data_IF_377400994601
#
_entry.id   IF_377400994601
#
_cell.length_a   1.000
_cell.length_b   1.000
_cell.length_c   1.000
_cell.angle_alpha   90.00
_cell.angle_beta   90.00
_cell.angle_gamma   90.00
#
_symmetry.space_group_name_H-M   'P 1'
#
loop_
_entity.id
_entity.type
_entity.pdbx_description
1 polymer ?
#
# COMPACT_ATOMS: atom_id res chain seq x y z
N UNK A 1 25.19 -6.53 9.23
CA UNK A 1 24.74 -5.40 8.08
C UNK A 1 23.76 -6.47 7.40
N UNK A 2 22.08 -6.13 8.19
CA UNK A 2 21.08 -7.26 7.43
C UNK A 2 21.17 -6.80 6.31
N UNK A 3 21.29 -7.14 5.08
CA UNK A 3 20.37 -6.61 3.32
C UNK A 3 18.98 -6.92 4.04
N UNK A 4 18.88 -5.39 4.24
CA UNK A 4 17.16 -5.07 4.12
C UNK A 4 16.58 -5.96 2.88
N UNK A 5 15.72 -6.84 2.70
CA UNK A 5 14.93 -7.34 1.44
C UNK A 5 14.40 -5.99 1.32
N UNK A 6 13.98 -5.72 -0.22
CA UNK A 6 13.37 -4.77 -0.39
C UNK A 6 12.56 -5.21 -1.26
N UNK A 7 10.82 -5.05 -0.94
CA UNK A 7 10.35 -5.66 -1.80
C UNK A 7 10.00 -4.80 -3.42
N UNK A 8 10.53 -5.62 -4.58
CA UNK A 8 10.41 -5.68 -5.90
C UNK A 8 9.45 -5.20 -5.95
N UNK A 9 9.42 -4.00 -7.36
CA UNK A 9 8.03 -2.78 -7.73
C UNK A 9 8.16 -2.65 -9.36
N UNK A 10 9.29 -3.46 -9.73
CA UNK A 10 9.45 -2.93 -11.75
C UNK A 10 7.87 -3.17 -11.82
N UNK A 11 7.49 -4.63 -12.07
CA UNK A 11 6.47 -4.85 -12.36
C UNK A 11 5.28 -3.96 -12.25
N UNK A 12 4.77 -3.50 -11.20
CA UNK A 12 4.06 -2.44 -10.50
C UNK A 12 4.13 -0.98 -11.15
N UNK A 13 5.52 -0.69 -10.92
CA UNK A 13 6.12 0.66 -12.10
C UNK A 13 5.76 0.62 -13.29
N UNK A 14 5.91 -1.00 -14.51
CA UNK A 14 5.79 -0.99 -14.88
C UNK A 14 4.00 -1.01 -15.72
N UNK A 15 3.39 -1.53 -15.32
CA UNK A 15 2.01 -1.58 -14.91
C UNK A 15 1.42 -0.20 -14.91
N UNK A 16 1.52 0.82 -14.15
CA UNK A 16 1.45 1.92 -13.83
C UNK A 16 1.71 2.53 -15.11
N UNK A 17 3.05 3.02 -15.46
CA UNK A 17 3.45 3.40 -16.67
C UNK A 17 2.58 3.12 -18.09
N UNK A 18 2.40 1.96 -18.25
CA UNK A 18 1.61 2.09 -19.26
C UNK A 18 0.30 2.43 -19.12
N UNK A 19 -0.31 2.37 -17.43
CA UNK A 19 -1.40 3.31 -17.76
C UNK A 19 -1.76 4.86 -17.69
N UNK A 20 -0.31 5.26 -16.77
CA UNK A 20 0.02 6.39 -17.40
C UNK A 20 0.31 6.97 -18.31
N UNK A 21 0.67 6.63 -19.26
CA UNK A 21 1.30 6.23 -21.00
C UNK A 21 -0.24 6.43 -21.60
N UNK A 22 -1.05 6.29 -21.75
CA UNK A 22 -2.55 5.97 -22.26
C UNK A 22 -3.53 7.15 -21.67
N UNK A 23 -3.39 7.34 -20.34
CA UNK A 23 -4.71 8.44 -20.53
C UNK A 23 -3.43 9.92 -19.59
N UNK A 24 -4.60 10.56 -20.34
CA UNK A 24 -3.57 12.14 -20.05
C UNK A 24 -4.56 12.47 -18.28
N UNK A 25 -5.41 11.99 -18.07
CA UNK A 25 -6.19 12.08 -16.72
C UNK A 25 -5.96 10.66 -16.21
N UNK A 26 -5.11 10.29 -14.84
CA UNK A 26 -5.14 9.35 -14.63
C UNK A 26 -5.18 9.21 -12.32
N UNK A 27 -5.63 8.41 -12.09
CA UNK A 27 -6.07 8.55 -10.47
C UNK A 27 -5.19 7.43 -10.05
N UNK A 28 -4.45 7.30 -9.34
CA UNK A 28 -3.76 6.70 -8.45
C UNK A 28 -4.15 6.26 -6.91
N UNK A 29 -5.26 5.21 -6.96
CA UNK A 29 -5.42 4.69 -5.47
C UNK A 29 -4.83 4.17 -4.66
N UNK A 30 -4.31 4.66 -3.43
CA UNK A 30 -3.00 4.46 -2.28
C UNK A 30 -3.53 4.57 -0.87
N UNK A 31 -4.12 3.77 -0.67
CA UNK A 31 -4.34 3.64 0.73
C UNK A 31 -3.26 4.30 1.95
N UNK A 32 -3.72 4.71 3.20
CA UNK A 32 -2.56 5.33 3.78
C UNK A 32 -1.63 3.62 4.72
N UNK A 33 -0.50 3.71 4.03
CA UNK A 33 0.69 2.65 4.81
C UNK A 33 1.03 1.61 3.73
N UNK A 34 0.36 1.80 2.48
CA UNK A 34 1.10 0.83 1.72
C UNK A 34 1.95 1.25 0.60
N UNK A 35 3.29 2.35 1.21
CA UNK A 35 4.55 2.21 0.92
C UNK A 35 4.28 3.49 -0.24
N UNK A 36 3.22 4.03 -0.44
CA UNK A 36 2.89 5.23 -1.65
C UNK A 36 3.95 5.83 -1.86
N UNK A 37 4.87 6.59 -0.89
CA UNK A 37 6.09 7.60 -0.99
C UNK A 37 7.00 6.86 -2.29
N UNK A 38 7.44 6.11 -1.46
CA UNK A 38 8.69 4.91 -1.96
C UNK A 38 7.97 4.28 -3.97
N UNK A 39 6.87 3.93 -4.01
CA UNK A 39 6.28 3.76 -4.96
C UNK A 39 6.49 4.91 -5.94
N UNK A 40 5.82 6.14 -5.23
CA UNK A 40 5.90 7.16 -6.25
C UNK A 40 7.08 7.97 -6.60
N UNK A 41 8.36 7.65 -6.08
CA UNK A 41 9.77 7.91 -6.18
C UNK A 41 10.34 7.16 -7.30
N UNK A 42 10.22 5.96 -7.00
CA UNK A 42 10.51 4.68 -7.95
C UNK A 42 9.76 5.37 -9.29
N UNK A 43 8.24 5.68 -9.49
CA UNK A 43 7.97 5.89 -10.81
C UNK A 43 8.24 6.94 -11.49
N UNK A 44 8.44 8.17 -10.27
CA UNK A 44 9.17 9.31 -11.26
C UNK A 44 10.38 9.36 -11.82
N UNK A 45 11.41 8.00 -11.09
CA UNK A 45 12.56 7.95 -11.83
C UNK A 45 12.34 7.24 -13.09
N UNK A 46 11.69 6.11 -13.03
CA UNK A 46 11.34 5.19 -14.30
C UNK A 46 10.82 5.92 -15.69
N UNK A 47 10.08 7.50 -15.20
CA UNK A 47 9.37 8.36 -16.17
C UNK A 47 10.40 9.69 -16.31
N UNK A 48 11.61 9.87 -15.76
CA UNK A 48 12.39 10.53 -15.25
C UNK A 48 12.86 11.55 -17.16
N UNK A 49 13.46 10.27 -18.17
CA UNK A 49 13.72 10.35 -19.49
C UNK A 49 12.36 11.16 -20.69
N UNK A 50 11.17 11.60 -20.01
CA UNK A 50 10.08 11.58 -20.93
C UNK A 50 9.43 12.72 -19.96
N UNK A 51 9.38 12.85 -18.54
CA UNK A 51 8.55 13.84 -18.17
C UNK A 51 9.14 14.69 -16.98
N UNK A 52 9.08 15.59 -17.23
CA UNK A 52 8.93 17.04 -15.77
C UNK A 52 7.41 16.51 -15.09
N UNK A 53 8.00 16.54 -13.68
CA UNK A 53 6.78 16.34 -12.71
C UNK A 53 7.15 17.65 -11.86
N UNK A 54 5.74 18.10 -11.79
CA UNK A 54 5.42 19.24 -11.14
C UNK A 54 4.58 18.54 -9.73
N UNK A 55 4.75 18.44 -8.47
CA UNK A 55 3.78 18.12 -7.58
C UNK A 55 3.60 19.22 -6.71
N UNK A 56 1.84 18.97 -6.52
CA UNK A 56 1.13 19.91 -5.53
C UNK A 56 0.76 18.99 -4.15
N UNK A 57 0.49 19.82 -3.31
CA UNK A 57 0.68 19.03 -1.73
C UNK A 57 -0.70 19.50 -1.40
N UNK A 58 -1.82 19.13 -1.48
CA UNK A 58 -3.50 19.85 -0.89
C UNK A 58 -2.91 20.26 0.35
N UNK A 59 -2.51 19.16 1.25
CA UNK A 59 -2.17 19.73 2.65
C UNK A 59 -2.09 20.68 2.92
N UNK A 60 -1.16 21.48 2.41
CA UNK A 60 -0.55 23.26 2.69
C UNK A 60 -1.41 24.07 2.47
N UNK A 61 -2.65 24.05 1.92
CA UNK A 61 -4.55 24.57 1.70
C UNK A 61 -5.38 24.28 2.65
N UNK A 62 -5.33 23.35 3.71
CA UNK A 62 -6.18 23.08 4.52
C UNK A 62 -7.28 24.20 5.31
N UNK A 63 -5.80 24.93 5.35
CA UNK A 63 -6.40 26.06 6.19
C UNK A 63 -6.77 27.30 5.20
N UNK A 64 -6.97 27.08 4.37
CA UNK A 64 -7.07 28.46 3.34
C UNK A 64 -8.48 28.55 2.72
N UNK A 65 -9.13 29.60 3.09
CA UNK A 65 -10.30 29.67 2.31
C UNK A 65 -10.86 30.01 0.58
N UNK A 66 -11.43 29.13 0.05
CA UNK A 66 -11.86 28.18 -1.08
C UNK A 66 -11.04 29.96 -2.08
N UNK A 67 -11.88 30.75 -2.25
CA UNK A 67 -11.24 31.50 -3.33
C UNK A 67 -9.40 31.84 -2.89
N UNK A 68 -8.60 31.67 -2.47
CA UNK A 68 -7.56 31.05 -1.89
C UNK A 68 -6.39 30.34 -2.29
N UNK A 69 -7.44 29.07 -2.15
CA UNK A 69 -6.75 27.65 -2.84
C UNK A 69 -6.56 27.97 -3.66
N UNK A 70 -7.42 28.29 -4.82
CA UNK A 70 -7.39 28.37 -6.43
C UNK A 70 -6.05 29.50 -6.65
N UNK A 71 -5.83 30.50 -5.46
CA UNK A 71 -4.22 31.22 -6.15
C UNK A 71 -3.29 31.04 -6.05
N UNK A 72 -3.12 29.97 -4.24
CA UNK A 72 -2.28 29.37 -3.77
C UNK A 72 -1.75 28.08 -4.95
N UNK A 73 -2.47 27.63 -5.76
CA UNK A 73 -2.55 26.51 -6.57
C UNK A 73 -1.93 26.98 -7.79
N UNK A 74 -2.60 28.14 -8.44
CA UNK A 74 -1.56 28.59 -9.65
C UNK A 74 -0.41 28.74 -8.99
N UNK A 75 0.06 29.98 -8.17
CA UNK A 75 1.23 30.44 -7.65
C UNK A 75 2.44 29.28 -7.21
N UNK A 76 1.78 27.94 -6.75
CA UNK A 76 2.84 26.83 -6.96
C UNK A 76 2.67 26.22 -8.04
N UNK A 77 2.00 26.19 -8.80
CA UNK A 77 2.05 25.58 -10.28
C UNK A 77 3.47 26.77 -11.20
N UNK A 78 2.88 27.59 -10.81
CA UNK A 78 3.53 28.71 -11.73
C UNK A 78 5.36 28.54 -11.28
N UNK A 79 5.61 28.79 -9.83
CA UNK A 79 6.77 28.81 -9.33
C UNK A 79 7.37 27.06 -9.86
N UNK A 80 6.56 26.01 -9.88
CA UNK A 80 7.21 24.48 -10.20
C UNK A 80 7.37 25.19 -11.58
N UNK A 81 6.63 25.73 -12.77
CA UNK A 81 6.99 26.07 -14.32
C UNK A 81 8.11 26.51 -14.41
N UNK A 82 8.51 27.56 -13.59
CA UNK A 82 9.72 28.67 -13.08
C UNK A 82 11.20 28.03 -12.91
N UNK A 83 10.96 26.64 -11.92
CA UNK A 83 11.96 26.08 -11.36
C UNK A 83 12.66 24.90 -12.47
N UNK A 84 12.03 24.18 -13.30
CA UNK A 84 12.15 23.95 -14.09
C UNK A 84 13.33 24.32 -14.93
N UNK A 85 12.67 25.79 -15.76
CA UNK A 85 13.98 26.42 -16.71
C UNK A 85 13.20 27.70 -16.27
N UNK A 86 14.14 28.87 -15.13
CA UNK A 86 14.67 29.82 -14.83
C UNK A 86 15.23 30.47 -15.62
N UNK A 87 15.87 30.57 -17.05
CA UNK A 87 16.30 30.69 -18.28
C UNK A 87 14.89 31.50 -18.99
N UNK A 88 13.78 31.25 -18.58
CA UNK A 88 12.36 31.55 -19.58
C UNK A 88 12.16 32.96 -19.15
N UNK A 89 12.63 33.23 -17.72
CA UNK A 89 12.69 34.47 -17.29
C UNK A 89 13.23 35.35 -18.11
N UNK A 90 13.98 35.94 -18.62
CA UNK A 90 15.13 36.09 -19.26
C UNK A 90 13.85 37.03 -20.31
N UNK A 91 13.21 35.75 -21.16
CA UNK A 91 11.93 36.64 -21.81
C UNK A 91 10.69 37.35 -21.85
N UNK A 92 10.68 37.76 -20.16
CA UNK A 92 9.33 38.23 -20.05
C UNK A 92 9.30 39.79 -20.07
N UNK A 93 8.25 39.54 -20.36
CA UNK A 93 7.62 41.17 -20.61
C UNK A 93 7.45 41.81 -19.46
N UNK A 94 7.26 42.99 -19.37
CA UNK A 94 6.42 44.15 -18.14
C UNK A 94 5.19 43.72 -17.37
N UNK A 95 4.38 42.86 -17.66
CA UNK A 95 2.88 42.23 -17.56
C UNK A 95 3.85 40.97 -17.33
N UNK A 96 4.15 40.36 -17.46
CA UNK A 96 4.55 39.37 -16.30
C UNK A 96 5.26 39.01 -15.80
N UNK A 97 6.54 39.81 -15.16
CA UNK A 97 6.89 39.77 -14.69
C UNK A 97 6.58 40.59 -13.19
N UNK A 98 5.12 41.65 -13.59
CA UNK A 98 4.49 42.26 -12.73
C UNK A 98 3.60 40.91 -11.83
N UNK A 99 3.10 39.84 -12.79
CA UNK A 99 1.69 39.03 -12.60
C UNK A 99 2.72 38.23 -11.42
N UNK A 100 4.37 37.64 -11.89
CA UNK A 100 4.69 36.54 -11.03
C UNK A 100 4.65 37.68 -9.76
N UNK A 101 5.21 38.46 -9.37
CA UNK A 101 5.83 38.98 -8.30
C UNK A 101 3.99 39.16 -7.67
N UNK A 102 2.51 39.72 -7.91
CA UNK A 102 1.94 39.60 -7.08
C UNK A 102 1.49 38.25 -6.82
N UNK A 103 1.34 37.68 -7.55
CA UNK A 103 1.19 35.95 -7.34
C UNK A 103 2.05 35.19 -6.34
N UNK A 104 3.30 35.21 -6.42
CA UNK A 104 4.16 35.04 -5.51
C UNK A 104 4.48 35.53 -4.35
N UNK A 105 4.75 36.97 -4.59
CA UNK A 105 5.14 37.94 -3.25
C UNK A 105 4.03 38.34 -2.48
N UNK A 106 3.04 38.30 -3.05
CA UNK A 106 1.54 38.97 -3.05
C UNK A 106 2.09 40.93 -2.29
N UNK A 107 2.58 41.17 -2.54
CA UNK A 107 3.22 42.98 -2.87
C UNK A 107 3.91 43.28 -1.81
N UNK A 108 4.58 42.01 -0.78
CA UNK A 108 5.68 41.90 -0.51
C UNK A 108 7.24 42.31 -1.22
N UNK A 109 7.45 43.54 -0.40
CA UNK A 109 9.20 43.91 -1.21
C UNK A 109 10.03 42.88 -0.60
N UNK A 110 10.30 41.68 0.36
CA UNK A 110 10.86 40.67 1.11
C UNK A 110 10.74 39.39 0.35
N UNK A 111 11.70 38.67 0.08
CA UNK A 111 11.42 37.90 -0.40
C UNK A 111 11.62 36.78 1.22
N UNK A 112 12.06 36.75 2.16
CA UNK A 112 11.65 36.03 3.17
C UNK A 112 10.40 35.54 3.86
N UNK A 113 9.46 36.51 3.50
CA UNK A 113 8.23 36.29 3.69
C UNK A 113 7.31 35.38 3.01
N UNK A 114 7.96 34.83 1.74
CA UNK A 114 7.11 34.13 0.53
C UNK A 114 8.29 32.69 0.61
N UNK A 115 9.01 32.56 1.32
CA UNK A 115 9.51 31.03 1.34
C UNK A 115 9.03 29.99 2.46
N UNK A 116 8.36 30.69 3.58
CA UNK A 116 7.91 29.33 4.56
C UNK A 116 6.61 28.82 4.28
N UNK A 117 6.22 29.11 3.14
CA UNK A 117 4.74 28.83 2.99
C UNK A 117 4.37 28.17 1.48
N UNK A 118 6.33 28.06 1.14
CA UNK A 118 5.99 27.19 -0.20
C UNK A 118 6.39 26.13 -0.37
N UNK A 119 5.46 24.43 -0.52
CA UNK A 119 5.47 23.32 -0.54
C UNK A 119 5.07 22.95 -1.63
N UNK A 120 6.49 22.63 -2.69
CA UNK A 120 5.80 21.92 -4.34
C UNK A 120 6.85 20.89 -4.50
N UNK A 121 6.74 20.02 -5.05
CA UNK A 121 7.97 18.49 -5.11
C UNK A 121 7.86 18.97 -6.93
N UNK A 122 9.42 19.24 -7.13
CA UNK A 122 9.81 19.33 -8.40
C UNK A 122 10.79 18.32 -8.82
N UNK A 123 10.57 17.69 -9.59
CA UNK A 123 11.57 16.69 -10.34
C UNK A 123 11.83 16.78 -12.02
N UNK A 124 12.80 17.08 -12.57
CA UNK A 124 13.02 17.76 -13.81
C UNK A 124 14.91 17.03 -14.13
N UNK A 125 15.05 16.49 -15.63
CA UNK A 125 15.52 16.42 -16.06
C UNK A 125 16.59 14.80 -14.82
N UNK A 126 15.31 14.60 -14.76
CA UNK A 126 15.83 12.90 -13.71
C UNK A 126 15.94 13.41 -12.31
N UNK A 127 16.14 14.64 -11.79
CA UNK A 127 16.36 15.14 -10.22
C UNK A 127 15.53 15.38 -9.60
N UNK A 128 15.43 15.42 -8.37
CA UNK A 128 14.64 16.10 -7.24
C UNK A 128 14.71 16.91 -6.86
N UNK A 129 14.60 18.18 -7.03
CA UNK A 129 15.06 19.45 -6.74
C UNK A 129 14.79 19.68 -4.97
N UNK A 130 15.76 20.18 -4.52
CA UNK A 130 16.25 20.83 -2.90
C UNK A 130 15.16 22.32 -2.47
N UNK A 131 14.65 22.15 -1.44
CA UNK A 131 14.30 23.02 -1.31
C UNK A 131 15.20 24.99 -1.41
N UNK A 132 16.49 24.58 -1.52
CA UNK A 132 17.84 25.60 -1.81
C UNK A 132 17.20 26.05 -3.53
N UNK A 133 17.37 24.58 -4.40
CA UNK A 133 16.70 25.12 -5.92
C UNK A 133 15.45 25.78 -6.17
N UNK A 134 14.74 25.13 -4.63
CA UNK A 134 13.17 26.42 -5.31
C UNK A 134 13.70 27.66 -4.92
N UNK A 135 14.43 28.10 -3.46
CA UNK A 135 14.99 29.69 -2.95
C UNK A 135 15.72 30.08 -3.89
N UNK A 136 16.15 29.58 -4.65
CA UNK A 136 17.48 30.26 -5.78
C UNK A 136 16.69 30.61 -7.31
N UNK A 137 15.52 29.90 -7.51
CA UNK A 137 14.39 30.26 -8.70
C UNK A 137 13.58 31.47 -8.06
N UNK A 138 13.20 31.72 -6.59
CA UNK A 138 12.39 32.65 -5.91
C UNK A 138 13.66 33.74 -6.30
N UNK A 139 14.71 33.78 -5.42
CA UNK A 139 15.46 34.52 -5.60
C UNK A 139 16.20 35.18 -6.93
N UNK A 140 15.86 34.66 -7.82
CA UNK A 140 16.00 35.13 -9.40
C UNK A 140 14.78 35.76 -10.08
N UNK A 141 13.52 35.58 -9.78
CA UNK A 141 12.82 35.99 -10.19
C UNK A 141 12.48 37.48 -9.48
N UNK A 142 12.60 37.94 -8.36
CA UNK A 142 12.90 38.85 -7.44
C UNK A 142 13.84 39.68 -7.77
N UNK A 143 15.26 38.93 -8.36
CA UNK A 143 16.33 39.89 -8.57
C UNK A 143 15.77 40.97 -9.92
N UNK A 144 14.98 39.87 -11.19
CA UNK A 144 15.11 40.44 -12.29
C UNK A 144 13.67 41.66 -12.23
N UNK A 145 12.84 41.42 -11.28
CA UNK A 145 11.53 42.19 -10.97
C UNK A 145 11.84 43.61 -10.62
N UNK A 146 13.15 43.14 -9.37
CA UNK A 146 13.88 44.59 -8.94
C UNK A 146 14.50 45.11 -9.70
N UNK A 147 15.23 44.58 -10.93
CA UNK A 147 15.82 45.38 -11.85
C UNK A 147 15.11 46.13 -12.54
N UNK A 148 13.96 45.57 -13.17
CA UNK A 148 12.79 45.94 -14.05
C UNK A 148 12.39 47.16 -13.16
N UNK A 149 11.81 47.22 -12.19
CA UNK A 149 11.03 48.09 -10.96
C UNK A 149 12.40 49.88 -11.00
N UNK A 150 13.71 49.62 -11.03
CA UNK A 150 14.67 50.51 -11.24
C UNK A 150 14.36 51.08 -12.33
N UNK A 151 14.23 50.79 -13.83
CA UNK A 151 14.28 51.05 -14.92
C UNK A 151 12.67 51.82 -15.47
N UNK A 152 11.74 51.58 -14.76
CA UNK A 152 10.38 52.08 -15.52
C UNK A 152 9.37 52.47 -14.33
N UNK A 153 9.78 53.67 -13.55
CA UNK A 153 8.57 53.98 -12.11
C UNK A 153 7.33 54.62 -12.42
N UNK A 154 7.02 54.64 -13.70
CA UNK A 154 5.70 55.76 -14.36
C UNK A 154 4.79 54.62 -15.18
N UNK A 155 4.85 53.50 -15.12
CA UNK A 155 4.10 52.98 -16.18
C UNK A 155 3.21 51.69 -15.56
N UNK A 156 3.98 51.41 -14.40
CA UNK A 156 3.30 50.12 -13.74
C UNK A 156 1.85 50.35 -12.98
N UNK A 157 1.38 51.80 -12.67
CA UNK A 157 -0.20 51.48 -12.04
C UNK A 157 -1.38 51.64 -12.87
N UNK A 158 -1.08 52.15 -14.42
CA UNK A 158 -2.40 51.31 -15.00
C UNK A 158 -2.77 50.45 -15.74
N UNK A 159 -1.99 49.45 -15.33
CA UNK A 159 -2.20 47.50 -15.80
C UNK A 159 -2.21 47.14 -14.38
N UNK A 160 -2.39 47.87 -13.25
CA UNK A 160 -2.85 47.38 -11.66
C UNK A 160 -4.76 47.55 -11.99
N UNK A 161 -4.88 48.96 -12.38
CA UNK A 161 -6.55 49.28 -12.43
C UNK A 161 -7.17 48.02 -12.87
N UNK A 162 -6.44 47.92 -14.56
CA UNK A 162 -7.58 46.60 -15.19
C UNK A 162 -7.37 46.06 -14.75
N UNK A 163 -6.31 44.99 -13.82
CA UNK A 163 -6.57 44.10 -12.89
C UNK A 163 -7.58 43.53 -12.14
N UNK A 164 -7.96 44.81 -11.50
CA UNK A 164 -8.83 44.72 -10.27
C UNK A 164 -10.40 44.96 -10.52
N UNK A 165 -10.13 45.47 -11.82
CA UNK A 165 -11.81 45.86 -11.94
C UNK A 165 -12.30 44.18 -12.70
N UNK A 166 -11.74 43.18 -13.16
CA UNK A 166 -11.98 42.14 -13.64
C UNK A 166 -12.57 40.70 -12.43
N UNK A 167 -12.48 41.05 -10.98
CA UNK A 167 -12.97 39.89 -10.38
C UNK A 167 -14.09 40.00 -10.28
N UNK A 168 -14.92 39.03 -11.01
CA UNK A 168 -16.28 38.28 -10.79
C UNK A 168 -16.81 37.73 -11.65
N UNK A 169 -16.53 37.08 -12.77
CA UNK A 169 -17.35 36.38 -13.86
C UNK A 169 -16.74 35.54 -13.95
N UNK A 170 -18.32 34.20 -13.67
CA UNK A 170 -18.09 32.85 -13.89
C UNK A 170 -17.52 32.22 -15.05
N UNK A 171 -16.51 32.93 -16.11
CA UNK A 171 -16.68 32.43 -17.36
C UNK A 171 -15.37 33.10 -17.62
N UNK A 172 -14.06 34.02 -16.80
CA UNK A 172 -12.81 34.53 -17.27
C UNK A 172 -11.74 33.93 -17.14
N UNK A 173 -10.97 33.58 -18.21
CA UNK A 173 -9.78 32.80 -18.43
C UNK A 173 -8.93 33.90 -17.56
N UNK A 174 -8.55 34.24 -16.41
CA UNK A 174 -7.78 34.47 -15.64
C UNK A 174 -6.24 35.16 -16.12
N UNK A 175 -5.43 36.34 -16.30
CA UNK A 175 -3.99 36.04 -16.64
C UNK A 175 -2.89 35.05 -16.65
N UNK A 176 -3.33 34.74 -15.29
CA UNK A 176 -2.26 33.89 -14.36
C UNK A 176 -2.95 32.74 -15.32
N UNK A 177 -3.46 32.06 -15.09
CA UNK A 177 -4.13 30.76 -15.88
C UNK A 177 -3.42 30.91 -17.71
N UNK A 178 -3.47 32.08 -18.08
CA UNK A 178 -2.74 32.34 -19.48
C UNK A 178 -1.44 31.93 -19.64
N UNK A 179 -0.67 33.01 -18.52
CA UNK A 179 0.46 32.72 -18.14
C UNK A 179 0.87 31.62 -18.03
N UNK A 180 -0.11 30.85 -17.09
CA UNK A 180 0.85 29.54 -17.07
C UNK A 180 0.72 28.45 -18.09
N UNK A 181 -0.73 28.33 -18.80
CA UNK A 181 -0.77 28.02 -20.26
C UNK A 181 0.61 28.09 -21.44
N UNK A 182 0.68 29.30 -21.60
CA UNK A 182 1.79 29.90 -22.12
C UNK A 182 3.27 29.32 -21.99
N UNK A 183 3.37 28.92 -20.64
CA UNK A 183 4.52 28.33 -20.09
C UNK A 183 4.94 27.22 -19.79
N UNK A 184 3.62 26.39 -19.70
CA UNK A 184 3.78 24.91 -19.99
C UNK A 184 4.06 24.73 -21.99
N UNK A 185 3.47 25.51 -22.66
CA UNK A 185 3.59 25.35 -23.99
C UNK A 185 5.34 25.66 -24.53
N UNK A 186 5.46 26.39 -23.67
CA UNK A 186 6.99 27.09 -24.16
C UNK A 186 7.88 25.67 -24.00
N UNK A 187 7.82 25.43 -22.77
CA UNK A 187 8.63 24.08 -22.12
C UNK A 187 8.38 22.65 -23.00
N UNK A 188 7.35 22.65 -23.36
CA UNK A 188 6.96 21.59 -24.06
C UNK A 188 7.80 21.64 -25.93
N UNK A 189 7.88 22.71 -26.47
CA UNK A 189 8.85 23.23 -27.65
C UNK A 189 10.30 22.69 -27.31
N UNK A 190 10.70 22.63 -26.34
CA UNK A 190 11.63 21.76 -25.97
C UNK A 190 11.62 20.33 -25.61
N UNK A 191 10.82 19.77 -26.60
CA UNK A 191 10.44 18.39 -26.33
C UNK A 191 10.37 17.63 -24.71
N UNK A 192 9.86 18.46 -23.60
CA UNK A 192 9.75 17.52 -22.48
C UNK A 192 8.17 17.75 -22.46
N UNK A 193 7.97 16.61 -21.95
CA UNK A 193 6.54 16.44 -21.51
C UNK A 193 6.33 17.15 -19.90
N UNK A 194 5.41 17.81 -19.47
CA UNK A 194 4.95 18.12 -18.07
C UNK A 194 3.96 16.81 -17.49
N UNK A 195 3.91 17.02 -16.42
CA UNK A 195 2.85 15.72 -15.82
C UNK A 195 2.57 16.81 -14.60
N UNK A 196 1.38 17.41 -14.00
CA UNK A 196 0.84 17.48 -12.86
C UNK A 196 0.58 16.26 -11.94
N UNK A 197 1.07 16.43 -10.76
CA UNK A 197 0.71 15.46 -9.62
C UNK A 197 0.17 16.09 -8.35
N UNK A 198 -0.98 15.40 -7.45
CA UNK A 198 -1.83 16.24 -6.83
C UNK A 198 -1.69 14.61 -5.72
N UNK A 199 -1.01 14.96 -4.94
CA UNK A 199 -0.29 13.88 -3.89
C UNK A 199 -1.10 14.19 -2.31
N UNK A 200 -1.62 13.11 -1.87
CA UNK A 200 -2.75 13.19 -0.29
C UNK A 200 -3.72 14.09 -0.39
N UNK A 201 -4.56 14.24 -1.69
CA UNK A 201 -5.84 15.24 -1.60
C UNK A 201 -7.00 14.99 -0.46
N UNK A 202 -6.69 13.33 -0.35
CA UNK A 202 -7.77 12.90 0.60
C UNK A 202 -7.93 13.21 1.94
N UNK A 203 -6.85 13.94 2.53
CA UNK A 203 -6.25 14.60 3.67
C UNK A 203 -6.71 15.54 4.46
N UNK A 204 -7.42 16.54 3.62
CA UNK A 204 -7.69 17.75 3.37
C UNK A 204 -9.55 17.51 3.69
N UNK A 205 -9.95 18.97 4.01
CA UNK A 205 -11.25 19.49 4.31
C UNK A 205 -11.84 19.06 2.79
N UNK A 206 -13.08 17.91 3.39
CA UNK A 206 -13.68 17.36 2.39
C UNK A 206 -14.63 18.14 1.43
N UNK A 207 -14.97 19.55 1.62
CA UNK A 207 -15.71 20.44 0.40
C UNK A 207 -14.09 21.08 -0.43
N UNK A 208 -12.78 20.84 0.32
CA UNK A 208 -11.50 21.60 -0.68
C UNK A 208 -11.12 20.27 -1.18
N UNK A 209 -11.25 19.17 -1.25
CA UNK A 209 -10.97 18.15 -1.86
C UNK A 209 -11.80 18.21 -3.64
N UNK A 210 -13.47 18.37 -3.48
CA UNK A 210 -13.98 18.43 -4.85
C UNK A 210 -13.95 19.73 -5.40
N UNK A 211 -13.63 20.78 -4.38
CA UNK A 211 -12.91 22.13 -5.53
C UNK A 211 -11.90 22.04 -5.63
N UNK A 212 -11.06 21.48 -5.57
CA UNK A 212 -9.40 21.25 -6.28
C UNK A 212 -9.56 20.26 -7.31
N UNK A 213 -10.00 19.38 -7.53
CA UNK A 213 -10.40 18.31 -8.47
C UNK A 213 -11.09 19.09 -9.39
N UNK A 214 -12.22 20.13 -9.19
CA UNK A 214 -12.97 20.63 -9.87
C UNK A 214 -12.46 21.68 -10.72
N UNK A 215 -11.09 22.27 -10.02
CA UNK A 215 -9.81 22.90 -10.69
C UNK A 215 -9.51 22.22 -11.97
N UNK A 216 -9.03 21.19 -12.28
CA UNK A 216 -8.20 20.43 -12.82
C UNK A 216 -9.45 19.85 -14.02
N UNK A 217 -10.91 19.61 -13.58
CA UNK A 217 -11.57 19.12 -14.51
C UNK A 217 -12.03 20.32 -15.58
N UNK A 218 -11.89 21.56 -15.07
CA UNK A 218 -12.15 22.60 -15.87
C UNK A 218 -11.52 22.44 -17.24
N UNK A 219 -12.16 22.24 -18.60
CA UNK A 219 -12.01 22.29 -19.77
C UNK A 219 -11.77 23.27 -20.02
N UNK A 220 -11.29 24.38 -20.02
CA UNK A 220 -11.00 25.31 -21.04
C UNK A 220 -10.23 25.23 -22.59
N UNK A 221 -11.41 24.46 -23.44
CA UNK A 221 -10.77 24.85 -24.86
C UNK A 221 -10.86 26.32 -25.34
N UNK A 222 -9.33 26.43 -25.00
CA UNK A 222 -9.34 27.88 -25.82
C UNK A 222 -9.67 28.05 -27.06
N UNK A 223 -10.91 28.97 -27.46
CA UNK A 223 -11.89 29.51 -28.17
C UNK A 223 -13.39 28.50 -28.41
N UNK A 224 -14.34 27.71 -28.02
CA UNK A 224 -15.03 27.56 -28.63
C UNK A 224 -16.62 26.88 -27.23
N UNK A 225 -15.64 26.69 -25.89
CA UNK A 225 -16.35 26.02 -25.11
C UNK A 225 -16.80 24.62 -24.69
N UNK A 226 -15.95 23.77 -26.21
CA UNK A 226 -16.14 22.39 -26.50
C UNK A 226 -15.11 21.64 -25.25
N UNK A 227 -15.91 20.62 -24.67
CA UNK A 227 -14.65 19.73 -24.29
C UNK A 227 -14.33 18.51 -24.92
N UNK A 228 -13.08 18.80 -25.54
CA UNK A 228 -12.62 17.69 -26.66
C UNK A 228 -12.15 16.53 -26.02
N UNK A 229 -12.25 16.47 -24.91
CA UNK A 229 -11.46 15.40 -23.20
C UNK A 229 -10.35 15.22 -23.63
N UNK A 230 -9.82 16.04 -23.90
CA UNK A 230 -7.75 15.94 -23.96
C UNK A 230 -7.39 17.26 -23.77
N UNK A 231 -7.65 18.22 -23.45
CA UNK A 231 -7.36 19.64 -23.07
C UNK A 231 -7.33 19.49 -21.32
N UNK A 232 -6.32 20.00 -20.56
CA UNK A 232 -6.81 20.77 -19.15
C UNK A 232 -6.53 22.04 -19.00
N UNK A 233 -6.80 22.74 -17.75
CA UNK A 233 -7.19 24.14 -17.50
C UNK A 233 -5.53 24.96 -17.92
N UNK A 234 -4.72 24.18 -17.67
CA UNK A 234 -3.19 24.66 -17.73
C UNK A 234 -2.33 23.75 -18.87
N UNK A 235 -3.37 23.46 -19.44
CA UNK A 235 -2.36 22.79 -20.31
C UNK A 235 -1.24 21.39 -20.34
N UNK A 236 -1.05 20.70 -19.15
CA UNK A 236 -0.42 19.77 -18.99
C UNK A 236 -0.39 18.26 -19.95
N UNK A 237 0.86 17.77 -20.23
CA UNK A 237 0.62 16.89 -20.84
C UNK A 237 -0.24 15.65 -19.95
N UNK A 238 0.01 15.19 -18.64
CA UNK A 238 -0.12 14.52 -17.96
C UNK A 238 -1.38 15.03 -16.46
N UNK A 239 -2.46 14.74 -15.79
CA UNK A 239 -2.73 14.75 -14.73
C UNK A 239 -2.54 13.77 -14.17
N UNK A 240 -1.94 13.74 -12.76
CA UNK A 240 -2.26 12.39 -11.85
C UNK A 240 -2.81 13.21 -10.59
N UNK A 241 -4.06 12.50 -9.96
CA UNK A 241 -4.49 12.78 -9.07
C UNK A 241 -4.06 11.34 -8.35
N UNK A 242 -3.36 11.77 -6.88
CA UNK A 242 -3.16 10.25 -5.85
C UNK A 242 -3.55 10.64 -4.61
N UNK A 243 -5.05 9.79 -4.32
CA UNK A 243 -5.57 9.40 -2.96
C UNK A 243 -5.85 7.89 -2.83
N UNK A 244 -6.95 7.91 -1.49
CA UNK A 244 -7.31 6.79 -1.54
C UNK A 244 -8.43 6.97 -1.88
N UNK A 245 -8.85 6.41 -3.23
CA UNK A 245 -10.37 6.46 -4.15
C UNK A 245 -11.59 6.15 -3.04
N UNK A 246 -11.20 5.15 -2.63
CA UNK A 246 -12.72 4.76 -1.60
C UNK A 246 -12.39 5.68 -0.01
N UNK A 247 -11.98 6.19 0.24
CA UNK A 247 -11.91 7.24 1.15
C UNK A 247 -12.39 8.80 0.31
N UNK A 248 -12.37 9.12 -0.68
CA UNK A 248 -12.74 9.59 -1.55
C UNK A 248 -14.54 9.98 -2.00
N UNK A 249 -14.38 8.50 -1.96
CA UNK A 249 -15.82 8.10 -2.44
C UNK A 249 -16.77 8.05 -1.43
N UNK A 250 -16.16 7.79 0.07
CA UNK A 250 -16.88 7.89 0.90
C UNK A 250 -17.12 9.03 1.64
N UNK A 251 -16.28 10.01 1.22
CA UNK A 251 -16.53 11.24 1.91
C UNK A 251 -17.14 11.83 0.71
N UNK A 252 -17.50 11.66 -0.54
CA UNK A 252 -18.38 12.29 -1.83
C UNK A 252 -19.64 11.69 -1.23
N UNK A 253 -19.85 10.40 -1.10
CA UNK A 253 -21.40 10.30 0.08
C UNK A 253 -22.04 10.88 0.91
N UNK A 254 -21.04 11.35 1.77
CA UNK A 254 -20.91 11.64 3.31
C UNK A 254 -22.05 13.09 2.79
N UNK A 255 -21.00 13.66 2.04
CA UNK A 255 -21.63 15.16 1.61
C UNK A 255 -22.62 15.04 0.88
N UNK A 256 -22.54 14.39 -0.33
CA UNK A 256 -23.66 14.76 -1.16
C UNK A 256 -25.03 13.55 -1.10
N UNK A 257 -24.71 12.46 -0.42
CA UNK A 257 -25.36 11.59 -0.15
C UNK A 257 -25.60 9.96 -0.95
N UNK A 258 -25.91 8.90 -0.18
CA UNK A 258 -25.51 7.46 -0.92
C UNK A 258 -26.23 7.10 -2.39
N UNK A 259 -26.96 7.65 -2.82
CA UNK A 259 -28.05 8.39 -3.80
C UNK A 259 -27.44 8.63 -5.27
N UNK A 260 -26.14 9.48 -4.97
CA UNK A 260 -25.37 10.40 -6.03
C UNK A 260 -24.74 9.58 -6.67
N UNK A 261 -24.48 9.94 -7.70
CA UNK A 261 -23.26 9.24 -8.80
C UNK A 261 -21.81 9.36 -8.81
N UNK A 262 -21.60 9.07 -7.87
CA UNK A 262 -20.09 9.82 -7.68
C UNK A 262 -18.98 8.72 -8.96
N UNK A 263 -19.62 7.63 -9.53
CA UNK A 263 -18.47 6.97 -10.59
C UNK A 263 -18.73 8.24 -12.05
N UNK A 264 -19.87 8.99 -11.79
CA UNK A 264 -20.33 9.85 -13.04
C UNK A 264 -19.47 10.68 -12.85
N UNK A 265 -19.56 11.71 -11.31
CA UNK A 265 -18.51 12.54 -11.27
C UNK A 265 -16.81 12.42 -11.21
N UNK A 266 -16.79 11.23 -10.64
CA UNK A 266 -15.13 11.08 -10.73
C UNK A 266 -14.71 10.57 -12.00
N UNK A 267 -15.43 10.35 -12.76
CA UNK A 267 -15.45 9.97 -14.98
C UNK A 267 -14.39 10.91 -15.47
N UNK A 268 -15.06 12.79 -14.19
CA UNK A 268 -14.00 13.75 -15.08
C UNK A 268 -12.75 13.71 -14.67
N UNK A 269 -12.43 12.93 -13.97
CA UNK A 269 -11.12 13.38 -13.24
C UNK A 269 -9.97 12.42 -13.64
N UNK A 270 -11.00 11.05 -14.52
CA UNK A 270 -9.28 10.15 -14.73
C UNK A 270 -10.15 9.56 -16.44
N UNK A 271 -9.10 9.56 -17.45
CA UNK A 271 -9.52 9.10 -18.95
C UNK A 271 -9.97 7.15 -19.07
N UNK A 272 -9.36 6.69 -18.05
CA UNK A 272 -9.34 5.47 -17.69
C UNK A 272 -9.81 4.92 -16.88
N UNK A 273 -9.99 3.63 -16.09
CA UNK A 273 -9.70 2.70 -14.95
C UNK A 273 -8.42 3.72 -13.60
N UNK A 274 -8.85 3.77 -12.69
CA UNK A 274 -8.53 3.92 -11.43
C UNK A 274 -7.21 2.58 -11.46
N UNK A 275 -5.95 3.73 -10.92
CA UNK A 275 -5.12 2.50 -10.73
C UNK A 275 -5.06 2.69 -9.23
N UNK A 276 -5.36 1.14 -8.67
CA UNK A 276 -5.87 0.50 -7.75
C UNK A 276 -4.09 0.06 -6.83
N UNK A 277 -3.55 0.71 -6.51
CA UNK A 277 -2.08 -0.07 -6.09
C UNK A 277 -2.25 -0.63 -4.73
N UNK A 278 -1.87 -1.65 -4.14
CA UNK A 278 -1.94 -2.20 -2.87
C UNK A 278 -0.23 -3.07 -3.40
N UNK A 279 0.68 -3.06 -1.95
CA UNK A 279 1.55 -4.19 -1.76
C UNK A 279 0.69 -5.21 -0.74
N UNK A 280 -0.29 -5.55 -0.80
CA UNK A 280 -1.03 -6.35 0.39
C UNK A 280 -0.52 -8.08 -0.27
N UNK A 281 -0.63 -8.26 -1.50
CA UNK A 281 -0.16 -9.43 -2.22
C UNK A 281 1.52 -9.57 -2.46
N UNK A 282 1.88 -8.64 -2.61
CA UNK A 282 3.59 -8.97 -2.55
C UNK A 282 4.21 -8.58 -0.88
N UNK A 283 3.36 -8.07 0.28
CA UNK A 283 3.30 -7.98 1.48
C UNK A 283 3.22 -9.72 1.85
N UNK A 284 2.31 -10.34 1.73
CA UNK A 284 2.11 -11.57 1.70
C UNK A 284 3.22 -12.46 1.04
N UNK A 285 3.41 -12.88 -0.07
CA UNK A 285 4.24 -13.42 -0.80
C UNK A 285 5.79 -13.39 0.20
N UNK A 286 5.96 -12.21 0.36
CA UNK A 286 7.22 -12.08 1.43
C UNK A 286 7.19 -12.43 2.66
N UNK A 287 5.99 -12.09 3.47
CA UNK A 287 6.03 -13.15 4.66
C UNK A 287 5.80 -14.41 4.44
N UNK A 288 4.80 -14.96 3.48
CA UNK A 288 4.74 -16.79 3.46
C UNK A 288 6.23 -17.14 3.49
N UNK A 289 7.35 -16.32 2.06
CA UNK A 289 8.76 -17.16 2.00
C UNK A 289 9.68 -16.49 3.02
N UNK A 290 9.30 -16.03 4.06
CA UNK A 290 9.64 -15.60 5.36
C UNK A 290 9.29 -16.85 6.57
N UNK A 291 8.53 -17.57 6.12
CA UNK A 291 7.68 -18.63 7.20
C UNK A 291 8.13 -19.27 6.64
N UNK A 292 8.52 -19.93 5.07
CA UNK A 292 8.71 -20.96 4.64
C UNK A 292 10.51 -21.39 4.91
N UNK A 293 10.72 -20.41 5.12
CA UNK A 293 12.53 -20.61 5.31
C UNK A 293 12.50 -21.00 6.47
N UNK A 294 11.89 -21.47 7.17
CA UNK A 294 12.02 -21.88 8.30
C UNK A 294 10.88 -23.10 8.43
N UNK A 295 9.63 -23.03 8.24
CA UNK A 295 8.51 -24.57 8.18
C UNK A 295 9.32 -25.33 7.61
N UNK A 296 9.53 -24.85 6.53
CA UNK A 296 9.58 -25.83 4.74
C UNK A 296 7.87 -26.48 4.45
N UNK A 297 6.99 -25.62 4.75
CA UNK A 297 5.59 -26.09 4.20
C UNK A 297 5.31 -24.78 3.64
N UNK A 298 4.96 -25.28 2.52
CA UNK A 298 4.38 -23.68 1.64
C UNK A 298 2.88 -23.36 2.67
N UNK A 299 2.03 -24.37 2.54
CA UNK A 299 0.90 -24.90 2.69
C UNK A 299 0.29 -23.82 3.97
N UNK A 300 1.33 -24.48 5.32
CA UNK A 300 1.61 -23.29 6.26
C UNK A 300 2.05 -22.16 6.51
N UNK A 301 2.81 -22.12 6.01
CA UNK A 301 3.62 -20.24 5.50
C UNK A 301 2.45 -19.42 4.94
N UNK A 302 1.90 -20.24 3.72
CA UNK A 302 0.60 -19.63 3.50
C UNK A 302 -0.56 -19.34 4.49
N UNK A 303 -1.11 -20.23 4.87
CA UNK A 303 -1.85 -20.03 6.14
C UNK A 303 -1.95 -18.86 7.20
N UNK A 304 -0.61 -19.22 7.91
CA UNK A 304 0.08 -18.58 8.55
C UNK A 304 0.34 -16.77 7.85
N UNK A 305 0.47 -16.27 6.95
CA UNK A 305 1.08 -15.16 5.78
C UNK A 305 -0.34 -14.52 5.96
N UNK A 306 -1.72 -15.77 5.51
CA UNK A 306 -2.78 -14.94 5.79
C UNK A 306 -3.60 -14.31 6.73
N UNK A 307 -2.99 -15.39 7.96
CA UNK A 307 -3.81 -14.97 8.92
C UNK A 307 -3.38 -13.48 9.83
N UNK A 308 -1.77 -13.44 9.96
CA UNK A 308 -1.20 -12.46 10.52
C UNK A 308 -1.04 -10.97 9.54
N UNK A 309 -1.22 -11.60 8.00
CA UNK A 309 -1.66 -10.04 7.20
C UNK A 309 -3.65 -9.62 7.69
N UNK A 310 -4.76 -10.60 8.00
CA UNK A 310 -5.62 -9.86 8.37
C UNK A 310 -5.62 -9.48 9.64
N UNK A 311 -4.73 -10.15 10.72
CA UNK A 311 -4.69 -9.15 12.22
C UNK A 311 -4.13 -8.20 11.98
N UNK A 312 -3.23 -8.17 10.88
CA UNK A 312 -2.55 -6.31 11.04
C UNK A 312 -3.67 -5.18 9.88
N UNK A 313 -4.83 -5.71 9.73
CA UNK A 313 -6.38 -4.89 9.29
C UNK A 313 -6.99 -4.77 10.30
N UNK A 314 -6.86 -5.55 11.68
CA UNK A 314 -8.22 -4.76 12.74
C UNK A 314 -7.73 -3.54 13.24
N UNK A 315 -8.98 -3.14 13.24
CA UNK A 315 -8.71 -2.18 13.63
C UNK A 315 -8.04 -1.87 15.30
N UNK A 316 -7.42 -0.37 15.28
CA UNK A 316 -6.49 -0.58 16.37
C UNK A 316 -4.85 -1.35 16.58
N UNK A 317 -4.82 -2.63 15.90
CA UNK A 317 -3.67 -3.25 15.57
C UNK A 317 -2.73 -2.70 14.76
N UNK A 318 -2.80 -1.75 13.80
CA UNK A 318 -1.91 -1.66 12.59
C UNK A 318 -0.57 -0.55 12.71
N UNK A 319 -0.36 -0.47 14.22
CA UNK A 319 0.96 0.03 14.49
C UNK A 319 1.81 -1.26 15.18
N UNK A 320 1.22 -2.58 15.18
CA UNK A 320 2.01 -3.53 15.84
C UNK A 320 2.20 -4.58 15.04
N UNK A 321 1.18 -4.27 13.33
CA UNK A 321 2.25 -5.15 12.63
C UNK A 321 2.59 -4.39 11.43
N UNK A 322 3.89 -3.67 11.69
CA UNK A 322 4.51 -3.08 10.42
C UNK A 322 5.18 -4.82 9.89
N UNK A 323 5.69 -4.68 8.79
CA UNK A 323 6.69 -5.64 8.21
C UNK A 323 7.62 -6.23 8.96
N UNK A 324 8.05 -4.49 9.33
CA UNK A 324 9.58 -5.13 9.99
C UNK A 324 9.16 -5.76 11.42
N UNK A 325 8.28 -5.25 12.38
CA UNK A 325 7.97 -6.06 13.44
C UNK A 325 7.81 -7.40 13.58
N UNK A 326 6.76 -7.65 12.14
CA UNK A 326 6.62 -9.05 12.15
C UNK A 326 7.51 -9.74 11.18
N UNK A 327 8.20 -9.38 10.82
CA UNK A 327 9.31 -10.38 10.76
C UNK A 327 9.98 -10.51 11.40
N UNK A 328 10.73 -9.25 12.56
CA UNK A 328 11.57 -9.07 14.42
C UNK A 328 10.81 -10.54 14.87
N UNK A 329 9.34 -10.44 14.42
CA UNK A 329 9.00 -11.80 16.00
C UNK A 329 9.18 -12.89 15.26
N UNK A 330 8.87 -13.08 14.00
CA UNK A 330 9.10 -13.85 13.07
C UNK A 330 10.76 -15.01 13.46
N UNK A 331 11.73 -14.36 13.37
CA UNK A 331 12.65 -14.01 13.79
C UNK A 331 13.24 -14.74 15.44
N UNK A 332 12.35 -13.91 15.99
CA UNK A 332 11.99 -13.78 17.59
C UNK A 332 11.87 -15.34 17.96
N UNK A 333 10.84 -15.77 17.30
CA UNK A 333 10.50 -17.31 17.58
C UNK A 333 10.64 -18.37 16.86
N UNK A 334 11.82 -17.87 16.25
CA UNK A 334 13.12 -19.31 15.50
C UNK A 334 14.01 -18.92 16.70
N UNK A 335 14.90 -17.83 17.66
CA UNK A 335 15.41 -17.85 18.20
C UNK A 335 14.96 -18.49 19.81
N UNK A 336 13.85 -18.70 20.19
CA UNK A 336 13.38 -18.71 21.14
C UNK A 336 13.52 -20.60 20.67
N UNK A 337 13.24 -21.01 20.08
CA UNK A 337 12.61 -22.51 19.79
C UNK A 337 14.13 -23.47 19.86
N UNK A 338 15.27 -22.76 19.25
CA UNK A 338 16.80 -23.22 19.03
C UNK A 338 17.29 -24.09 20.43
N UNK A 339 16.48 -23.41 21.37
CA UNK A 339 17.63 -23.59 22.41
C UNK A 339 17.15 -24.19 23.61
N UNK A 340 16.38 -25.47 23.33
CA UNK A 340 16.48 -26.52 24.45
C UNK A 340 15.18 -27.64 23.88
N UNK A 341 15.20 -28.84 23.80
CA UNK A 341 14.38 -29.51 23.47
C UNK A 341 12.77 -29.68 24.22
N UNK A 342 11.98 -29.48 23.91
CA UNK A 342 10.68 -29.64 24.76
C UNK A 342 10.31 -31.07 25.35
N UNK A 343 10.10 -31.18 26.77
CA UNK A 343 9.80 -32.36 27.34
C UNK A 343 7.72 -32.24 28.24
N UNK A 344 7.69 -33.12 27.46
CA UNK A 344 5.72 -33.42 28.08
C UNK A 344 5.89 -34.63 28.61
N UNK A 345 5.59 -34.46 29.78
CA UNK A 345 5.43 -35.38 30.92
C UNK A 345 3.60 -36.21 30.50
N UNK A 346 3.31 -37.45 30.14
CA UNK A 346 2.65 -37.95 29.43
C UNK A 346 1.59 -38.16 31.30
N UNK A 347 0.02 -38.05 30.89
CA UNK A 347 -0.62 -37.80 32.22
C UNK A 347 -0.63 -39.25 32.38
N UNK A 348 -0.30 -39.66 33.82
CA UNK A 348 -0.28 -41.08 34.75
C UNK A 348 0.73 -41.89 33.99
N UNK A 349 2.37 -42.04 33.13
CA UNK A 349 3.15 -42.52 32.98
C UNK A 349 4.61 -41.88 32.98
N UNK A 350 5.51 -42.75 33.49
CA UNK A 350 7.05 -42.25 33.49
C UNK A 350 7.76 -42.09 32.02
N UNK A 351 6.77 -42.05 30.96
CA UNK A 351 7.36 -41.88 29.72
C UNK A 351 7.25 -40.08 29.80
N UNK A 352 8.09 -39.38 28.73
CA UNK A 352 7.87 -38.33 28.26
C UNK A 352 8.48 -38.06 26.60
N UNK A 353 7.45 -37.15 26.13
CA UNK A 353 7.34 -36.89 24.86
C UNK A 353 8.28 -35.82 24.61
N UNK A 354 9.13 -36.13 24.28
CA UNK A 354 10.14 -35.41 23.62
C UNK A 354 9.85 -34.54 22.01
N UNK A 355 9.35 -33.15 21.88
CA UNK A 355 9.77 -32.65 21.12
C UNK A 355 11.27 -31.72 20.55
N UNK A 356 11.88 -32.69 19.45
CA UNK A 356 13.35 -31.80 19.35
C UNK A 356 13.05 -30.53 19.04
N UNK A 357 14.22 -29.34 19.02
CA UNK A 357 14.13 -28.09 19.37
C UNK A 357 14.10 -27.67 17.81
N UNK A 358 14.62 -28.59 16.73
CA UNK A 358 14.66 -28.32 15.42
C UNK A 358 12.92 -28.69 14.53
N UNK A 359 12.30 -29.08 15.61
CA UNK A 359 10.62 -29.50 15.01
C UNK A 359 10.05 -27.88 13.81
N UNK A 360 9.64 -27.62 12.81
CA UNK A 360 8.83 -27.18 12.34
C UNK A 360 7.69 -26.79 13.27
N UNK A 361 7.11 -27.58 13.89
CA UNK A 361 5.79 -27.29 14.96
C UNK A 361 6.32 -26.39 16.29
N UNK A 362 7.35 -26.81 16.73
CA UNK A 362 7.47 -25.68 18.12
C UNK A 362 7.63 -24.08 17.65
N UNK A 363 8.12 -24.22 16.29
CA UNK A 363 8.19 -22.95 15.60
C UNK A 363 6.71 -22.14 14.92
N UNK A 364 5.65 -23.27 14.52
CA UNK A 364 4.51 -22.90 14.45
C UNK A 364 3.52 -22.75 15.13
N UNK A 365 3.74 -23.03 16.94
CA UNK A 365 3.16 -22.86 18.05
C UNK A 365 3.49 -21.52 18.49
N UNK A 366 4.67 -21.38 18.17
CA UNK A 366 5.59 -19.71 18.54
C UNK A 366 5.11 -18.36 17.67
N UNK A 367 5.31 -18.76 16.66
CA UNK A 367 4.64 -18.10 15.76
C UNK A 367 2.74 -17.84 16.42
N UNK A 368 2.29 -18.76 16.27
CA UNK A 368 0.67 -18.72 16.29
C UNK A 368 0.57 -18.04 18.10
N UNK A 369 0.96 -18.24 18.82
CA UNK A 369 1.35 -17.34 20.71
C UNK A 369 1.82 -15.98 19.99
N UNK A 370 3.21 -15.81 19.46
CA UNK A 370 3.32 -14.54 18.91
C UNK A 370 2.62 -13.80 18.56
N UNK A 371 1.20 -14.08 17.73
CA UNK A 371 0.88 -12.96 16.96
C UNK A 371 -0.61 -13.25 17.50
N UNK A 372 -0.84 -14.09 18.79
CA UNK A 372 -2.38 -14.45 19.23
C UNK A 372 -3.35 -15.40 18.46
N UNK A 373 -2.94 -16.19 17.84
CA UNK A 373 -3.41 -17.10 16.68
C UNK A 373 -4.11 -18.13 17.50
N UNK A 374 -5.52 -18.01 17.26
CA UNK A 374 -6.22 -19.16 18.39
C UNK A 374 -5.75 -20.55 16.66
N UNK A 375 -4.62 -21.32 17.16
CA UNK A 375 -4.49 -22.90 16.34
C UNK A 375 -5.27 -23.88 16.78
N UNK A 376 -6.08 -23.57 17.82
CA UNK A 376 -6.82 -24.66 18.44
C UNK A 376 -8.40 -24.95 17.82
N UNK A 377 -8.72 -23.71 17.08
CA UNK A 377 -9.67 -23.49 16.30
C UNK A 377 -9.48 -24.18 14.97
N UNK A 378 -8.23 -24.07 14.02
CA UNK A 378 -7.77 -24.90 12.86
C UNK A 378 -7.27 -26.32 13.43
N UNK A 379 -7.53 -26.77 14.54
CA UNK A 379 -7.15 -28.06 15.21
C UNK A 379 -8.80 -28.77 15.06
N UNK A 380 -9.33 -28.36 15.64
CA UNK A 380 -10.83 -28.58 16.62
C UNK A 380 -11.83 -28.46 15.30
N UNK A 381 -11.88 -28.16 14.12
CA UNK A 381 -13.28 -27.77 13.41
C UNK A 381 -12.74 -28.28 12.33
N UNK A 382 -12.62 -29.62 11.63
CA UNK A 382 -12.59 -29.53 10.32
C UNK A 382 -14.08 -29.09 9.62
N UNK A 383 -14.97 -28.25 9.10
CA UNK A 383 -16.04 -27.46 8.34
C UNK A 383 -15.69 -29.22 7.11
N UNK A 384 -17.05 -29.95 7.09
CA UNK A 384 -17.11 -30.95 6.28
C UNK A 384 -17.32 -30.40 5.31
N UNK A 385 -17.61 -29.01 4.99
CA UNK A 385 -18.65 -28.23 3.90
C UNK A 385 -18.25 -27.40 3.02
N UNK A 386 -17.20 -26.63 3.30
CA UNK A 386 -16.69 -25.97 2.17
C UNK A 386 -15.39 -25.85 1.54
N UNK A 387 -15.21 -26.23 0.68
CA UNK A 387 -14.44 -25.77 -0.84
C UNK A 387 -13.26 -25.42 -0.47
N UNK A 388 -12.43 -25.17 0.90
CA UNK A 388 -11.28 -24.94 1.31
C UNK A 388 -10.58 -26.09 1.40
N UNK A 389 -10.04 -26.74 0.70
CA UNK A 389 -9.41 -27.98 1.24
C UNK A 389 -7.99 -27.60 2.14
N UNK A 390 -8.09 -28.17 3.49
CA UNK A 390 -7.34 -27.92 4.72
C UNK A 390 -6.27 -28.76 3.91
N UNK A 391 -4.74 -28.30 3.57
CA UNK A 391 -4.17 -29.71 2.60
C UNK A 391 -3.28 -30.46 3.99
N UNK A 392 -3.74 -31.63 3.22
CA UNK A 392 -3.10 -33.00 3.99
C UNK A 392 -1.83 -33.22 4.75
N UNK A 393 -1.12 -32.04 4.26
CA UNK A 393 -0.01 -31.86 5.12
C UNK A 393 0.17 -31.38 6.40
N UNK A 394 -1.09 -30.19 6.49
CA UNK A 394 -1.18 -29.55 7.77
C UNK A 394 -2.01 -30.72 8.67
N UNK A 395 -2.80 -31.90 7.94
CA UNK A 395 -3.25 -32.82 8.72
C UNK A 395 -2.30 -33.89 9.14
N UNK A 396 -1.66 -34.08 8.31
CA UNK A 396 -0.40 -34.91 8.65
C UNK A 396 0.65 -34.44 9.44
N UNK A 397 1.01 -33.41 9.74
CA UNK A 397 1.79 -32.66 11.11
C UNK A 397 0.74 -32.63 12.36
N UNK A 398 -0.38 -32.15 12.37
CA UNK A 398 -1.07 -32.44 13.31
C UNK A 398 -1.81 -33.86 13.89
N UNK A 399 -1.70 -35.12 12.85
CA UNK A 399 -2.18 -36.10 13.14
C UNK A 399 -0.76 -36.71 13.70
N UNK A 400 0.27 -36.42 13.12
CA UNK A 400 1.26 -36.65 13.51
C UNK A 400 1.78 -36.53 15.07
N UNK A 401 1.55 -34.98 15.35
CA UNK A 401 1.21 -34.34 16.36
C UNK A 401 0.42 -34.74 17.75
N UNK A 402 -1.32 -35.31 17.06
CA UNK A 402 -2.09 -35.58 17.78
C UNK A 402 -1.45 -37.18 18.06
N UNK A 403 -0.90 -37.86 17.59
CA UNK A 403 -0.14 -39.02 17.65
C UNK A 403 0.53 -39.12 18.47
N UNK A 404 1.71 -37.95 18.54
CA UNK A 404 2.66 -37.80 19.63
C UNK A 404 2.13 -37.70 21.13
N UNK A 405 1.14 -36.76 20.90
CA UNK A 405 0.22 -35.92 21.99
C UNK A 405 -0.94 -36.74 23.03
N UNK A 406 -1.31 -37.75 22.03
CA UNK A 406 -2.79 -38.55 22.15
C UNK A 406 -1.70 -39.88 23.15
N UNK A 407 -0.73 -39.92 23.25
CA UNK A 407 -0.06 -41.61 23.70
C UNK A 407 -0.50 -41.65 25.20
N UNK A 408 -1.64 -41.65 25.57
CA UNK A 408 -2.49 -42.21 26.70
C UNK A 408 -3.03 -43.52 26.10
N UNK A 409 -3.69 -43.21 24.62
CA UNK A 409 -5.14 -44.05 24.30
C UNK A 409 -4.90 -44.63 23.04
N UNK A 410 -3.79 -45.10 22.39
CA UNK A 410 -4.25 -46.43 21.28
C UNK A 410 -4.93 -47.82 21.43
N UNK A 411 -6.04 -47.47 20.30
CA UNK A 411 -6.85 -48.75 20.62
C UNK A 411 -6.73 -49.94 19.64
N UNK A 412 -6.91 -51.01 19.70
CA UNK A 412 -7.60 -52.05 18.76
C UNK A 412 -8.49 -52.71 19.21
N UNK A 413 -9.49 -52.67 17.69
CA UNK A 413 -10.47 -52.95 17.90
C UNK A 413 -10.85 -55.35 17.47
N UNK A 414 -9.68 -55.62 16.96
CA UNK A 414 -9.26 -56.79 16.22
C UNK A 414 -8.55 -56.58 15.25
N UNK A 415 -9.05 -56.04 14.33
CA UNK A 415 -8.59 -55.33 13.00
C UNK A 415 -8.52 -54.34 12.38
N UNK A 416 -7.69 -53.09 13.59
CA UNK A 416 -7.41 -51.76 13.06
C UNK A 416 -7.25 -51.46 14.53
N UNK A 417 -5.77 -50.22 14.29
CA UNK A 417 -5.43 -49.62 15.25
C UNK A 417 -6.08 -48.59 15.42
N UNK A 418 -6.54 -47.75 16.05
CA UNK A 418 -6.85 -46.36 16.03
C UNK A 418 -6.87 -45.49 17.51
N UNK A 419 -7.03 -44.06 17.12
CA UNK A 419 -6.63 -43.04 18.44
C UNK A 419 -8.29 -42.14 18.29
N UNK A 420 -8.80 -42.02 19.24
CA UNK A 420 -10.04 -40.93 19.27
C UNK A 420 -9.46 -39.55 19.15
N UNK A 421 -10.85 -39.03 18.97
CA UNK A 421 -10.42 -36.98 18.54
C UNK A 421 -10.43 -36.75 20.05
N UNK A 422 -11.09 -37.66 20.99
CA UNK A 422 -11.43 -36.75 22.28
C UNK A 422 -11.19 -38.18 23.29
N UNK A 423 -11.04 -37.78 24.55
CA UNK A 423 -10.86 -38.30 25.46
C UNK A 423 -11.82 -39.46 26.36
N UNK A 424 -11.49 -40.81 26.99
CA UNK A 424 -12.50 -41.90 26.86
C UNK A 424 -13.41 -41.25 27.89
N UNK A 425 -13.28 -40.42 29.13
CA UNK A 425 -14.88 -40.11 29.37
C UNK A 425 -15.65 -39.59 28.94
N UNK A 426 -15.38 -39.10 27.99
CA UNK A 426 -16.62 -38.22 27.05
C UNK A 426 -17.00 -39.25 25.67
N UNK A 427 -16.70 -40.63 25.84
CA UNK A 427 -16.99 -41.72 25.00
C UNK A 427 -18.59 -42.53 24.94
N UNK A 428 -19.02 -41.33 24.37
CA UNK A 428 -20.45 -41.65 24.32
C UNK A 428 -20.77 -41.77 22.38
N UNK A 429 -21.02 -43.00 22.37
CA UNK A 429 -21.38 -43.30 20.72
C UNK A 429 -21.47 -42.15 19.54
N UNK A 430 -20.72 -42.11 19.62
CA UNK A 430 -20.37 -41.37 17.99
C UNK A 430 -19.33 -39.90 18.31
N UNK A 431 -18.15 -40.27 18.08
CA UNK A 431 -16.78 -39.55 18.07
C UNK A 431 -15.67 -39.46 16.72
N UNK A 432 -15.46 -38.95 15.99
CA UNK A 432 -14.31 -39.26 15.37
C UNK A 432 -12.95 -39.52 15.68
N UNK A 433 -12.21 -40.97 15.17
CA UNK A 433 -11.45 -41.64 15.40
C UNK A 433 -10.53 -41.58 13.85
N UNK A 434 -9.05 -41.40 14.20
CA UNK A 434 -8.16 -41.74 13.70
C UNK A 434 -7.65 -43.14 13.58
N UNK A 435 -7.67 -43.61 12.30
CA UNK A 435 -7.63 -45.74 11.67
C UNK A 435 -6.16 -45.30 11.29
N UNK A 436 -5.39 -46.24 11.67
CA UNK A 436 -3.95 -46.91 11.28
C UNK A 436 -4.58 -47.97 10.61
N UNK A 437 -3.91 -47.88 9.45
CA UNK A 437 -4.29 -49.63 8.45
C UNK A 437 -2.70 -49.77 8.34
N UNK A 438 -2.18 -50.55 9.00
CA UNK A 438 -0.71 -51.54 9.62
C UNK A 438 -0.67 -53.16 8.70
N UNK A 439 0.45 -52.63 7.82
CA UNK A 439 0.45 -54.25 7.08
C UNK A 439 2.20 -54.36 6.81
N UNK A 440 2.38 -55.36 7.90
CA UNK A 440 3.76 -55.48 8.09
C UNK A 440 4.46 -55.05 8.80
N UNK A 441 4.17 -54.77 10.07
CA UNK A 441 4.73 -53.63 10.87
C UNK A 441 5.10 -52.24 10.67
N UNK A 442 4.08 -51.89 9.50
CA UNK A 442 4.32 -50.67 8.69
C UNK A 442 2.93 -49.29 8.76
N UNK A 443 3.08 -48.75 8.78
CA UNK A 443 1.93 -47.99 8.72
C UNK A 443 1.42 -47.67 7.02
N UNK A 444 0.30 -47.83 6.54
CA UNK A 444 0.86 -47.91 4.81
C UNK A 444 -0.71 -46.86 4.68
N UNK A 445 -1.61 -46.49 5.82
CA UNK A 445 -2.65 -45.50 5.29
C UNK A 445 -3.31 -45.22 6.82
N UNK A 446 -3.74 -43.59 6.86
CA UNK A 446 -4.44 -43.13 7.85
C UNK A 446 -5.24 -42.50 7.52
N UNK A 447 -6.79 -42.36 7.65
CA UNK A 447 -8.26 -42.43 7.65
C UNK A 447 -9.23 -41.97 8.51
N UNK A 448 -9.90 -41.28 8.40
CA UNK A 448 -10.99 -41.14 9.29
C UNK A 448 -12.33 -42.14 9.87
N UNK A 449 -12.38 -42.20 10.83
CA UNK A 449 -13.74 -43.01 10.95
C UNK A 449 -14.69 -43.29 12.00
N UNK A 450 -15.36 -43.59 12.07
CA UNK A 450 -16.47 -43.44 13.07
C UNK A 450 -16.16 -44.54 14.37
N UNK A 451 -15.73 -43.76 15.49
CA UNK A 451 -15.58 -44.45 16.52
C UNK A 451 -16.53 -45.73 16.95
N UNK A 452 -15.90 -46.81 17.32
CA UNK A 452 -16.19 -48.06 17.71
C UNK A 452 -15.47 -48.16 19.36
N UNK A 453 -16.22 -49.31 19.70
CA UNK A 453 -15.59 -49.93 21.23
C UNK A 453 -14.11 -51.09 20.96
N UNK A 454 -13.24 -50.97 21.56
CA UNK A 454 -11.74 -51.20 21.33
C UNK A 454 -11.25 -51.37 22.40
N UNK A 455 -10.17 -52.68 22.13
CA UNK A 455 -9.26 -52.75 23.25
C UNK A 455 -8.56 -52.11 23.57
N UNK A 456 -8.05 -51.30 24.86
CA UNK A 456 -6.91 -50.68 25.18
C UNK A 456 -5.48 -51.48 25.31
N UNK A 457 -4.60 -50.88 24.14
CA UNK A 457 -3.29 -52.11 24.26
C UNK A 457 -2.08 -50.70 24.79
N UNK A 458 -1.85 -51.83 26.33
CA UNK A 458 -0.96 -51.70 27.01
C UNK A 458 1.10 -51.40 27.12
N UNK A 459 0.72 -52.55 26.38
CA UNK A 459 2.46 -51.82 25.70
C UNK A 459 2.85 -51.24 23.98
N UNK A 460 2.88 -50.24 24.36
CA UNK A 460 3.78 -49.14 23.45
C UNK A 460 4.86 -49.50 22.67
N UNK A 461 5.75 -49.94 23.05
CA UNK A 461 6.85 -50.25 22.27
C UNK A 461 6.92 -50.24 20.48
N UNK A 462 6.10 -51.38 20.39
CA UNK A 462 5.32 -51.48 18.83
C UNK A 462 5.24 -50.44 17.54
N UNK A 463 4.31 -49.71 18.56
CA UNK A 463 3.85 -48.57 18.08
C UNK A 463 5.06 -47.30 17.57
N UNK A 464 5.94 -47.12 18.82
CA UNK A 464 7.08 -46.43 18.83
C UNK A 464 7.52 -47.10 17.09
N UNK A 465 8.52 -48.21 17.07
CA UNK A 465 8.96 -48.57 16.39
C UNK A 465 8.16 -48.73 15.23
N UNK A 466 6.78 -48.51 14.72
CA UNK A 466 5.51 -48.44 13.87
C UNK A 466 5.61 -47.19 13.26
N UNK A 467 5.97 -46.18 14.14
CA UNK A 467 6.26 -44.56 13.66
C UNK A 467 6.99 -44.40 13.17
N UNK A 468 8.33 -44.74 13.72
CA UNK A 468 10.40 -44.84 13.45
C UNK A 468 10.06 -45.33 12.00
N UNK A 469 9.57 -46.39 11.48
CA UNK A 469 9.30 -47.43 9.92
C UNK A 469 8.46 -46.29 8.92
N UNK A 470 7.63 -45.62 9.57
CA UNK A 470 7.37 -44.35 8.70
C UNK A 470 8.12 -43.28 8.40
N UNK A 471 9.09 -43.12 9.09
CA UNK A 471 10.22 -41.66 9.10
C UNK A 471 11.10 -41.90 7.65
N UNK A 472 11.22 -43.38 7.76
CA UNK A 472 12.08 -44.18 6.19
C UNK A 472 11.61 -43.98 5.34
N UNK A 473 10.40 -44.23 5.30
CA UNK A 473 10.11 -44.16 3.85
C UNK A 473 9.15 -42.70 3.25
N UNK A 474 9.37 -41.99 3.45
CA UNK A 474 9.10 -40.50 3.62
C UNK A 474 10.62 -39.50 3.30
N UNK A 475 11.51 -40.31 3.22
CA UNK A 475 12.91 -39.97 2.99
C UNK A 475 13.98 -40.35 2.02
N UNK A 476 13.07 -41.97 1.49
CA UNK A 476 12.97 -42.41 -0.15
C UNK A 476 12.59 -41.79 -1.34
#
# INVERSE_FOLDING_TARGET
MDNERIIPLDAEIERFKHCFKNNRRSILSAPFGEGKSFFLNEFRQAISGEYDIITLYPTNYQACENKDIFEYIKRDILLGILALDDSILHSFTKPNLQIIKEVIFKSSDDIIDCIPDIRIGIFGNGIQFSPKDIAKTIKSIFNQYKSFRRSNRNILNKYLDEFENEKGTIYEFDPISRLICDLVNRLKDNKRKIALVIEDLDRIDPGHIFRILNIFSAHFSQWDGYDDGKTNKFDFDKILVVCDYDNVENIYHHLYGEKTDFNGYISKFSSGKVFRYSLRSKMHEYLKDCIYEYLKSDVIANLLASEIMQLSEQKGRAYMYNLRKIVERIRYCEKIVTTENLYFSLKDSNQHLQIPKTSPMLLFIAICKQFDIDYGAWILKPDINETKRFPDELYKMLNLFMLMNLSSEVYYDGEHYYIPTRPYMEMHFDYTAIELIVENNEIIEIRNRNGGSGIQISDYSKVIELIQSYDKYVND
#
